data_IF_233354938220
#
_entry.id   IF_233354938220
#
_cell.length_a   1.000
_cell.length_b   1.000
_cell.length_c   1.000
_cell.angle_alpha   90.00
_cell.angle_beta   90.00
_cell.angle_gamma   90.00
#
_symmetry.space_group_name_H-M   'P 1'
#
loop_
_entity.id
_entity.type
_entity.pdbx_description
1 polymer ?
#
# COMPACT_ATOMS: atom_id res chain seq x y z
N UNK A 1 4.60 -1.11 -22.05
CA UNK A 1 3.64 -0.81 -20.73
C UNK A 1 2.27 -0.34 -20.93
N UNK A 2 1.74 0.05 -22.82
CA UNK A 2 0.56 0.41 -22.94
C UNK A 2 -0.79 -0.70 -22.56
N UNK A 3 -0.24 -1.01 -22.96
CA UNK A 3 -1.46 -2.53 -23.05
C UNK A 3 -1.33 -2.84 -21.60
N UNK A 4 -0.46 -2.80 -20.57
CA UNK A 4 -0.81 -3.20 -19.16
C UNK A 4 -1.83 -1.89 -18.46
N UNK A 5 -1.53 -1.04 -18.57
CA UNK A 5 -2.38 0.57 -18.52
C UNK A 5 -3.42 0.38 -18.80
N UNK A 6 -3.80 -0.44 -20.18
CA UNK A 6 -5.25 -0.21 -20.38
C UNK A 6 -5.69 -1.44 -19.81
N UNK A 7 -5.20 -2.31 -19.63
CA UNK A 7 -6.13 -3.10 -18.52
C UNK A 7 -6.58 -2.94 -17.34
N UNK A 8 -5.54 -2.28 -16.48
CA UNK A 8 -5.34 -1.79 -15.18
C UNK A 8 -6.89 -0.55 -15.44
N UNK A 9 -6.63 0.36 -16.54
CA UNK A 9 -7.76 1.62 -16.60
C UNK A 9 -9.33 0.60 -16.84
N UNK A 10 -9.35 -0.59 -17.55
CA UNK A 10 -10.45 -1.51 -17.83
C UNK A 10 -10.91 -1.79 -16.76
N UNK A 11 -9.92 -2.37 -15.76
CA UNK A 11 -10.34 -2.79 -14.73
C UNK A 11 -11.18 -2.05 -13.66
N UNK A 12 -10.47 -0.70 -13.42
CA UNK A 12 -10.95 0.41 -12.19
C UNK A 12 -12.08 0.83 -13.07
N UNK A 13 -12.03 1.30 -14.41
CA UNK A 13 -13.97 1.46 -14.90
C UNK A 13 -14.90 0.55 -14.94
N UNK A 14 -14.86 -0.86 -14.31
CA UNK A 14 -15.44 -1.71 -14.40
C UNK A 14 -15.71 -1.77 -13.00
N UNK A 15 -15.23 -1.37 -12.04
CA UNK A 15 -15.14 -1.29 -10.66
C UNK A 15 -16.32 -0.11 -9.98
N UNK A 16 -15.62 0.94 -10.83
CA UNK A 16 -16.40 2.07 -10.49
C UNK A 16 -18.07 2.65 -11.68
N UNK A 17 -18.00 1.92 -12.15
CA UNK A 17 -18.98 1.73 -12.79
C UNK A 17 -20.53 0.30 -11.82
N UNK A 18 -19.71 -0.25 -10.78
CA UNK A 18 -20.81 -1.32 -10.13
C UNK A 18 -21.71 -0.33 -9.35
N UNK A 19 -23.20 -1.15 -9.89
CA UNK A 19 -24.67 -0.70 -9.20
C UNK A 19 -24.98 -1.04 -7.90
N UNK A 20 -24.04 -2.32 -7.57
CA UNK A 20 -24.85 -3.06 -6.75
C UNK A 20 -24.12 -2.83 -5.00
N UNK A 21 -25.38 -2.48 -4.37
CA UNK A 21 -26.70 -2.30 -4.34
C UNK A 21 -27.24 -1.09 -4.50
N UNK A 22 -26.24 -0.31 -5.31
CA UNK A 22 -27.06 1.17 -5.42
C UNK A 22 -26.03 1.43 -6.46
N UNK A 23 -25.39 2.45 -7.71
CA UNK A 23 -24.07 3.58 -7.93
C UNK A 23 -23.68 4.16 -6.84
N UNK A 24 -22.43 3.76 -6.85
CA UNK A 24 -21.47 4.37 -6.33
C UNK A 24 -20.98 6.03 -6.14
N UNK A 25 -20.54 5.84 -7.62
CA UNK A 25 -20.27 7.13 -8.16
C UNK A 25 -20.80 7.21 -9.29
N UNK A 26 -21.06 9.38 -9.42
CA UNK A 26 -21.22 9.68 -10.65
C UNK A 26 -20.77 9.48 -11.72
N UNK A 27 -21.39 8.90 -13.26
CA UNK A 27 -20.62 8.71 -13.81
C UNK A 27 -19.87 9.72 -14.76
N UNK A 28 -19.97 11.10 -14.19
CA UNK A 28 -19.37 11.74 -15.11
C UNK A 28 -17.87 11.94 -14.09
N UNK A 29 -17.87 11.64 -12.92
CA UNK A 29 -16.40 11.11 -12.56
C UNK A 29 -15.90 9.94 -12.57
N UNK A 30 -16.28 9.28 -12.82
CA UNK A 30 -15.65 7.98 -13.40
C UNK A 30 -14.28 7.94 -14.24
N UNK A 31 -14.13 8.96 -15.64
CA UNK A 31 -13.07 8.95 -16.61
C UNK A 31 -12.18 9.30 -15.57
N UNK A 32 -12.14 10.81 -14.89
CA UNK A 32 -11.29 11.60 -13.75
C UNK A 32 -10.45 10.85 -13.16
N UNK A 33 -11.71 9.67 -12.35
CA UNK A 33 -11.28 9.16 -10.79
C UNK A 33 -9.86 7.71 -11.63
N UNK A 34 -10.11 6.99 -12.71
CA UNK A 34 -9.52 6.06 -13.97
C UNK A 34 -8.37 6.85 -14.13
N UNK A 35 -8.33 8.22 -14.53
CA UNK A 35 -7.25 8.18 -14.61
C UNK A 35 -6.32 9.24 -13.85
N UNK A 36 -6.66 9.41 -12.84
CA UNK A 36 -5.71 9.54 -11.53
C UNK A 36 -5.26 8.50 -10.64
N UNK A 37 -5.82 7.45 -10.90
CA UNK A 37 -5.97 6.01 -10.15
C UNK A 37 -4.51 5.29 -10.85
N UNK A 38 -4.64 5.75 -12.00
CA UNK A 38 -3.76 4.15 -12.86
C UNK A 38 -2.28 5.21 -14.12
N UNK A 39 -2.36 6.67 -13.83
CA UNK A 39 -1.71 7.47 -14.92
C UNK A 39 -0.08 7.77 -13.88
N UNK A 40 -0.21 7.37 -12.52
CA UNK A 40 0.84 7.91 -11.76
C UNK A 40 0.42 8.87 -10.84
N UNK A 41 -0.16 9.37 -10.87
CA UNK A 41 -0.58 10.69 -10.47
C UNK A 41 -0.21 10.63 -8.78
N UNK A 42 -0.60 9.75 -8.17
CA UNK A 42 -0.73 9.09 -6.87
C UNK A 42 0.26 7.93 -6.78
N UNK A 43 1.19 8.04 -6.24
CA UNK A 43 2.09 6.55 -5.85
C UNK A 43 1.39 5.80 -4.71
N UNK A 44 1.94 4.32 -4.72
CA UNK A 44 1.65 3.57 -3.73
C UNK A 44 1.17 3.70 -2.48
N UNK A 45 2.02 4.59 -1.71
CA UNK A 45 2.35 4.74 -0.61
C UNK A 45 1.27 6.48 0.11
N UNK A 46 1.20 7.03 -1.23
CA UNK A 46 0.19 8.30 -1.40
C UNK A 46 -0.75 8.38 -0.32
N UNK A 47 -1.60 8.73 0.99
CA UNK A 47 -2.41 8.98 1.45
C UNK A 47 -3.37 9.95 0.63
N UNK A 48 -4.55 9.40 -0.11
CA UNK A 48 -5.50 10.13 -0.37
C UNK A 48 -6.69 10.43 0.79
N UNK A 49 -6.14 11.84 1.05
CA UNK A 49 -7.05 12.75 2.30
C UNK A 49 -8.70 12.74 2.37
N UNK A 50 -9.08 13.09 2.81
CA UNK A 50 -10.70 13.15 3.29
C UNK A 50 -11.37 14.31 2.13
N UNK A 51 -10.62 15.26 1.96
CA UNK A 51 -10.45 16.87 0.77
C UNK A 51 -10.63 16.27 -0.58
N UNK A 52 -9.41 15.58 -0.90
CA UNK A 52 -9.05 15.13 -2.09
C UNK A 52 -9.86 14.16 -2.39
N UNK A 53 -10.07 13.17 -1.56
CA UNK A 53 -11.30 11.83 -2.11
C UNK A 53 -12.36 12.57 -2.34
N UNK A 54 -13.24 13.57 -1.58
CA UNK A 54 -14.30 14.76 -1.80
C UNK A 54 -14.03 15.36 -3.26
N UNK A 55 -13.20 16.32 -3.37
CA UNK A 55 -12.45 16.74 -4.69
C UNK A 55 -13.06 15.69 -6.28
N UNK A 56 -12.23 14.29 -5.72
CA UNK A 56 -12.66 13.39 -6.79
C UNK A 56 -13.87 12.53 -6.78
N UNK A 57 -15.01 13.12 -6.20
CA UNK A 57 -15.96 12.36 -6.55
C UNK A 57 -16.26 11.11 -5.86
N UNK A 58 -15.61 10.58 -5.13
CA UNK A 58 -15.23 9.49 -4.21
C UNK A 58 -16.32 8.84 -2.86
N UNK A 59 -17.00 7.99 -2.89
CA UNK A 59 -18.01 8.20 -2.16
C UNK A 59 -17.23 7.84 -1.01
N UNK A 60 -17.35 8.46 0.05
CA UNK A 60 -16.48 8.39 1.56
C UNK A 60 -17.46 9.06 2.04
N UNK A 61 -17.18 7.93 3.43
CA UNK A 61 -17.81 8.22 4.59
C UNK A 61 -16.65 8.75 5.59
N UNK A 62 -16.85 9.63 6.88
CA UNK A 62 -15.74 10.36 7.10
C UNK A 62 -16.40 9.42 9.18
N UNK A 63 -15.57 8.82 9.67
CA UNK A 63 -15.37 8.33 10.65
C UNK A 63 -15.83 6.84 10.42
N UNK A 64 -16.64 6.25 11.53
CA UNK A 64 -17.53 4.68 11.36
C UNK A 64 -18.71 5.29 12.52
N UNK A 65 -19.57 4.76 11.61
CA UNK A 65 -21.20 4.45 12.25
C UNK A 65 -21.05 3.42 13.69
N UNK A 66 -21.85 3.88 14.11
CA UNK A 66 -22.17 3.59 15.59
C UNK A 66 -22.60 2.31 15.87
N UNK A 67 -22.79 1.54 15.00
CA UNK A 67 -22.86 -0.17 14.84
C UNK A 67 -21.77 -0.62 15.03
N UNK A 68 -20.99 -0.17 14.26
CA UNK A 68 -19.69 -0.80 13.62
C UNK A 68 -18.65 -0.47 15.39
N UNK A 69 -19.22 0.21 16.16
CA UNK A 69 -18.39 0.92 17.55
C UNK A 69 -18.81 -0.52 18.49
N UNK A 70 -20.42 -0.53 18.56
CA UNK A 70 -21.31 -1.62 19.16
C UNK A 70 -21.05 -3.02 18.98
N UNK A 71 -20.16 -3.53 17.74
CA UNK A 71 -19.80 -4.52 17.17
C UNK A 71 -18.78 -4.84 17.77
N UNK A 72 -17.41 -3.88 18.01
CA UNK A 72 -16.22 -4.09 18.16
C UNK A 72 -16.14 -3.98 20.08
N UNK A 73 -17.55 -3.54 21.04
CA UNK A 73 -17.30 -3.71 21.96
C UNK A 73 -17.56 -5.17 22.80
N UNK A 74 -18.42 -6.12 21.36
CA UNK A 74 -18.05 -7.13 22.03
C UNK A 74 -17.29 -8.27 21.72
N UNK A 75 -16.37 -7.57 21.18
CA UNK A 75 -15.09 -8.71 21.10
C UNK A 75 -13.83 -7.41 21.57
N UNK A 76 -13.73 -7.46 23.09
CA UNK A 76 -12.66 -6.32 24.01
C UNK A 76 -11.18 -6.66 23.54
N UNK A 77 -10.50 -5.98 23.27
CA UNK A 77 -8.68 -6.78 23.20
C UNK A 77 -7.94 -7.22 23.70
N UNK A 78 -7.56 -8.17 24.29
CA UNK A 78 -6.95 -9.02 25.45
C UNK A 78 -5.91 -7.56 25.68
N UNK A 79 -6.33 -7.25 27.42
CA UNK A 79 -4.55 -6.33 27.53
C UNK A 79 -3.44 -7.45 27.63
N UNK A 80 -3.61 -8.35 27.58
CA UNK A 80 -2.25 -9.42 27.76
C UNK A 80 -1.45 -8.58 26.07
N UNK A 81 -0.32 -7.75 26.55
CA UNK A 81 0.87 -7.51 25.64
C UNK A 81 1.91 -9.33 25.75
N UNK A 82 1.27 -9.37 24.85
CA UNK A 82 2.30 -10.62 23.78
C UNK A 82 2.61 -9.71 22.77
N UNK A 83 4.08 -9.20 22.66
CA UNK A 83 4.57 -8.66 21.50
C UNK A 83 4.36 -9.55 20.65
N UNK A 84 3.94 -9.26 18.97
CA UNK A 84 3.55 -9.21 18.30
C UNK A 84 5.01 -9.87 17.52
N UNK A 85 6.16 -9.62 17.84
CA UNK A 85 7.38 -10.20 17.33
C UNK A 85 7.69 -10.41 18.80
N UNK A 86 8.45 -11.76 18.84
CA UNK A 86 8.99 -11.77 20.02
C UNK A 86 10.53 -12.23 19.29
N UNK A 87 11.20 -10.78 19.93
CA UNK A 87 12.71 -10.78 19.31
C UNK A 87 13.39 -11.88 20.43
N UNK A 88 14.81 -12.16 19.93
CA UNK A 88 15.51 -13.00 20.25
C UNK A 88 16.69 -12.13 20.72
N UNK A 89 17.00 -11.97 22.44
CA UNK A 89 17.91 -11.29 22.90
C UNK A 89 19.28 -11.63 21.78
N UNK A 90 19.94 -11.02 21.14
CA UNK A 90 21.48 -11.62 20.69
C UNK A 90 22.38 -10.17 20.80
N UNK A 91 23.33 -10.55 21.60
CA UNK A 91 24.39 -9.71 20.71
C UNK A 91 24.88 -10.50 19.76
N UNK A 92 24.67 -9.57 18.59
CA UNK A 92 25.45 -10.10 17.17
C UNK A 92 26.67 -10.25 16.89
N UNK A 93 26.84 -12.02 17.17
CA UNK A 93 28.20 -12.37 17.21
C UNK A 93 28.61 -11.80 15.92
N UNK A 94 30.35 -11.14 15.59
CA UNK A 94 30.86 -10.31 14.57
C UNK A 94 30.59 -11.65 13.33
N UNK A 95 29.97 -11.04 12.21
CA UNK A 95 29.85 -11.76 10.72
C UNK A 95 31.36 -12.37 10.87
N UNK A 96 31.14 -13.73 10.31
CA UNK A 96 32.12 -14.42 10.29
C UNK A 96 32.56 -13.74 8.77
N UNK A 97 34.06 -13.36 8.83
CA UNK A 97 34.92 -12.70 7.82
C UNK A 97 34.79 -13.91 6.65
N UNK A 98 33.87 -13.73 5.72
CA UNK A 98 33.80 -14.13 4.29
C UNK A 98 35.01 -14.75 3.64
N UNK A 99 35.28 -15.64 3.20
CA UNK A 99 36.21 -16.01 2.88
C UNK A 99 36.65 -15.24 1.59
N UNK A 100 38.06 -14.77 1.49
CA UNK A 100 38.65 -13.79 -0.10
C UNK A 100 38.28 -14.33 -1.00
N UNK A 101 37.49 -14.20 -1.97
CA UNK A 101 36.82 -14.38 -3.15
C UNK A 101 38.15 -14.53 -4.26
N UNK A 102 38.60 -16.07 -4.08
CA UNK A 102 39.60 -16.74 -5.51
C UNK A 102 39.14 -16.16 -6.28
N UNK A 103 39.84 -15.21 -7.24
CA UNK A 103 39.80 -14.76 -8.24
C UNK A 103 39.70 -13.29 -8.35
N UNK A 104 39.94 -12.18 -7.44
CA UNK A 104 39.80 -11.21 -7.94
C UNK A 104 41.50 -10.93 -8.34
N UNK A 105 41.68 -10.10 -9.46
CA UNK A 105 43.19 -9.78 -9.82
C UNK A 105 43.49 -8.68 -8.86
N UNK A 106 44.63 -8.47 -7.68
CA UNK A 106 44.97 -7.37 -7.01
C UNK A 106 45.15 -6.09 -8.23
N UNK A 107 44.75 -4.52 -7.73
CA UNK A 107 45.15 -3.36 -8.41
C UNK A 107 46.38 -3.21 -8.49
N UNK A 108 46.83 -3.11 -9.36
CA UNK A 108 48.66 -2.66 -9.79
C UNK A 108 49.11 -1.09 -8.96
N UNK A 109 48.75 -1.17 -8.07
CA UNK A 109 49.43 -0.34 -6.88
C UNK A 109 49.77 -1.40 -5.90
N UNK A 110 50.74 -1.86 -5.47
CA UNK A 110 51.91 -2.65 -5.11
C UNK A 110 53.09 -2.86 -4.84
N UNK A 111 53.50 -1.93 -5.66
CA UNK A 111 55.07 -1.49 -6.38
C UNK A 111 55.62 -0.44 -5.94
N UNK A 112 56.01 -0.07 -4.00
CA UNK A 112 56.87 1.18 -4.10
C UNK A 112 57.04 0.33 -2.42
#
# INVERSE_FOLDING_TARGET
>A
SRKAINQVQRFVRTLLKDDVPQPKIAPENIERIVDTLTTGQVTHDYPITVEEATQLGLPITVGLPNSIYNLMELYPQPQGGRPSVQYIPMPYQPRPVLPEPKGRPLPENARN
#
